data_IF_737001157488
#
_entry.id   IF_737001157488
#
_cell.length_a   1.000
_cell.length_b   1.000
_cell.length_c   1.000
_cell.angle_alpha   90.00
_cell.angle_beta   90.00
_cell.angle_gamma   90.00
#
_symmetry.space_group_name_H-M   'P 1'
#
loop_
_entity.id
_entity.type
_entity.pdbx_description
1 polymer ?
#
# COMPACT_ATOMS: atom_id res chain seq x y z
N UNK A 1 -0.46 -19.28 -16.85
CA UNK A 1 0.32 -18.43 -16.39
C UNK A 1 1.60 -18.39 -15.45
N UNK A 2 2.75 -18.38 -15.74
CA UNK A 2 3.55 -18.74 -14.49
C UNK A 2 4.21 -17.04 -13.89
N UNK A 3 3.47 -17.08 -12.64
CA UNK A 3 3.70 -16.14 -11.37
C UNK A 3 5.19 -15.99 -11.42
N UNK A 4 5.80 -14.68 -11.85
CA UNK A 4 7.20 -14.53 -11.21
C UNK A 4 7.31 -14.37 -9.79
N UNK A 5 7.84 -14.96 -9.17
CA UNK A 5 7.45 -14.35 -7.74
C UNK A 5 9.62 -13.85 -7.68
N UNK A 6 9.81 -12.43 -7.51
CA UNK A 6 11.34 -12.47 -7.62
C UNK A 6 11.86 -12.78 -6.16
N UNK A 7 13.70 -13.55 -6.04
CA UNK A 7 14.19 -13.95 -4.87
C UNK A 7 14.60 -13.27 -4.26
N UNK A 8 14.54 -12.02 -4.41
CA UNK A 8 14.78 -10.41 -3.78
C UNK A 8 14.28 -9.63 -3.51
N UNK A 9 13.75 -8.41 -2.42
CA UNK A 9 12.94 -7.64 -2.61
C UNK A 9 12.91 -6.90 -3.66
N UNK A 10 11.97 -6.61 -4.43
CA UNK A 10 11.85 -4.79 -5.32
C UNK A 10 11.82 -4.09 -4.78
N UNK A 11 13.08 -2.88 -4.30
CA UNK A 11 12.84 -1.54 -3.99
C UNK A 11 12.17 -0.84 -5.22
N UNK A 12 11.23 -0.23 -4.78
CA UNK A 12 10.54 1.08 -5.33
C UNK A 12 11.50 2.30 -5.14
N UNK A 13 12.14 3.29 -5.92
CA UNK A 13 12.77 4.22 -5.60
C UNK A 13 12.85 5.44 -6.59
N UNK A 14 12.34 6.75 -6.10
CA UNK A 14 11.88 8.05 -6.88
C UNK A 14 13.15 8.10 -7.62
N UNK A 15 13.10 9.25 -8.58
CA UNK A 15 13.86 9.73 -9.15
C UNK A 15 15.40 10.00 -8.80
N UNK A 16 14.91 11.05 -6.92
CA UNK A 16 15.67 11.13 -6.37
C UNK A 16 16.65 10.36 -5.19
N UNK A 17 16.12 8.93 -5.79
CA UNK A 17 17.01 7.28 -5.20
C UNK A 17 16.01 7.23 -4.19
N UNK A 18 15.55 8.30 -3.70
CA UNK A 18 14.11 7.99 -2.15
C UNK A 18 13.52 6.65 -2.19
N UNK A 19 13.66 5.96 -1.30
CA UNK A 19 12.34 4.28 -1.46
C UNK A 19 11.01 4.87 -1.34
N UNK A 20 10.70 4.56 -2.12
CA UNK A 20 8.75 4.79 -1.76
C UNK A 20 8.31 3.72 -1.41
N UNK A 21 8.55 2.55 -1.50
CA UNK A 21 7.74 1.22 -1.12
C UNK A 21 9.02 -0.24 -1.45
N UNK A 22 8.73 -1.29 -1.44
CA UNK A 22 9.23 -2.34 -1.51
C UNK A 22 7.93 -3.54 -1.81
N UNK A 23 8.48 -4.47 -2.92
CA UNK A 23 7.31 -5.88 -3.13
C UNK A 23 8.45 -6.41 -2.77
N UNK A 24 7.62 -7.34 -1.37
CA UNK A 24 8.43 -8.58 -1.03
C UNK A 24 7.09 -9.76 -0.89
N UNK A 25 7.31 -10.96 -0.84
CA UNK A 25 6.24 -12.02 -1.25
C UNK A 25 5.33 -11.51 -1.67
N UNK A 26 4.74 -10.84 -3.01
CA UNK A 26 3.77 -10.46 -3.55
C UNK A 26 2.91 -9.57 -2.87
N UNK A 27 3.64 -8.72 -1.98
CA UNK A 27 2.72 -7.78 -0.91
C UNK A 27 3.66 -6.57 -1.29
N UNK A 28 2.87 -5.08 -1.80
CA UNK A 28 3.52 -3.95 -2.03
C UNK A 28 3.90 -3.43 -0.58
N UNK A 29 4.38 -2.82 0.03
CA UNK A 29 5.18 -2.52 1.36
C UNK A 29 5.30 -0.86 0.99
N UNK A 30 4.31 0.07 1.87
CA UNK A 30 4.58 1.21 1.80
C UNK A 30 4.18 1.98 3.37
N UNK A 31 5.86 2.83 3.99
CA UNK A 31 5.61 3.57 4.49
C UNK A 31 5.20 5.06 4.97
N UNK A 32 3.93 5.06 5.51
CA UNK A 32 3.25 6.63 5.04
C UNK A 32 3.31 7.53 6.72
N UNK A 33 3.39 8.18 7.06
CA UNK A 33 3.32 9.21 8.08
C UNK A 33 1.21 9.18 8.09
N UNK A 34 0.55 9.34 8.61
CA UNK A 34 -0.79 8.99 8.55
C UNK A 34 -1.61 10.44 8.72
N UNK A 35 -0.56 11.11 9.46
CA UNK A 35 -1.44 12.81 9.17
C UNK A 35 -0.93 13.75 8.16
N UNK A 36 -0.21 13.37 7.27
CA UNK A 36 0.45 14.00 6.09
C UNK A 36 -0.30 13.36 5.01
N UNK A 37 -0.40 11.61 5.21
CA UNK A 37 -0.67 10.77 4.08
C UNK A 37 -1.86 10.46 3.47
N UNK A 38 -2.71 10.09 5.10
CA UNK A 38 -4.16 9.89 4.70
C UNK A 38 -5.32 10.96 4.72
N UNK A 39 -5.93 10.79 3.27
CA UNK A 39 -6.68 11.61 2.66
C UNK A 39 -7.90 12.04 4.29
N UNK A 40 -8.32 13.15 4.50
CA UNK A 40 -9.34 13.46 5.15
C UNK A 40 -11.09 13.58 4.51
N UNK A 41 -11.26 13.66 3.37
CA UNK A 41 -12.67 13.94 2.95
C UNK A 41 -12.73 13.54 1.54
N UNK A 42 -12.76 12.11 0.75
CA UNK A 42 -13.48 11.09 2.10
C UNK A 42 -12.03 10.32 3.10
N UNK A 43 -11.95 10.06 3.96
CA UNK A 43 -10.79 9.19 4.55
C UNK A 43 -10.97 7.93 3.88
N UNK A 44 -9.21 8.15 3.42
CA UNK A 44 -8.52 7.18 2.39
C UNK A 44 -7.03 7.12 2.09
N UNK A 45 -6.57 6.01 1.95
CA UNK A 45 -5.02 6.18 1.05
C UNK A 45 -5.39 6.21 -0.59
N UNK A 46 -4.10 6.87 -0.56
CA UNK A 46 -4.13 7.10 -1.97
C UNK A 46 -2.52 6.60 -2.61
N UNK A 47 -2.64 5.62 -3.59
CA UNK A 47 -1.34 5.44 -4.37
C UNK A 47 -0.97 5.95 -5.79
N UNK A 48 0.21 6.66 -6.27
CA UNK A 48 0.51 7.20 -7.10
C UNK A 48 0.39 6.12 -8.37
N UNK A 49 -0.51 6.30 -9.45
CA UNK A 49 -1.20 5.90 -10.52
C UNK A 49 -0.34 5.24 -11.26
N UNK A 50 0.95 6.11 -11.59
CA UNK A 50 2.28 5.58 -12.07
C UNK A 50 3.39 4.10 -11.56
N UNK A 51 3.49 4.66 -10.61
CA UNK A 51 4.01 3.49 -9.40
C UNK A 51 3.13 2.37 -9.73
N UNK A 52 1.95 2.43 -9.33
CA UNK A 52 1.09 1.70 -9.04
C UNK A 52 1.12 0.55 -10.41
N UNK A 53 0.69 1.38 -11.65
CA UNK A 53 0.49 0.49 -12.83
C UNK A 53 1.82 -0.27 -13.19
N UNK A 54 3.09 0.23 -13.13
CA UNK A 54 4.27 0.19 -13.65
C UNK A 54 4.49 -1.42 -12.41
N UNK A 55 4.23 -1.73 -11.23
CA UNK A 55 4.68 -2.58 -10.11
C UNK A 55 2.98 -3.46 -10.49
N UNK A 56 2.20 -3.15 -10.59
CA UNK A 56 1.10 -4.01 -10.74
C UNK A 56 1.27 -5.70 -11.19
N UNK A 57 2.00 -5.87 -11.39
CA UNK A 57 1.80 -7.24 -12.27
C UNK A 57 2.52 -8.14 -10.87
N UNK A 58 4.00 -7.65 -9.83
CA UNK A 58 4.43 -8.20 -8.92
C UNK A 58 4.16 -8.62 -7.75
N UNK A 59 2.94 -7.73 -7.25
CA UNK A 59 1.97 -7.94 -6.05
C UNK A 59 0.89 -8.23 -6.16
N UNK A 60 -0.13 -9.06 -4.97
CA UNK A 60 -1.48 -9.74 -5.16
C UNK A 60 -1.80 -8.63 -3.89
N UNK A 61 -0.99 -8.07 -2.95
CA UNK A 61 -1.43 -7.33 -2.02
C UNK A 61 -0.93 -6.39 -1.45
N UNK A 62 -1.65 -5.55 -0.81
CA UNK A 62 -0.85 -4.08 -1.02
C UNK A 62 -1.27 -3.61 0.75
N UNK A 63 0.62 -3.29 1.62
CA UNK A 63 0.76 -3.43 3.12
C UNK A 63 0.84 -1.34 2.96
N UNK A 64 0.28 -0.85 3.89
CA UNK A 64 0.62 0.54 4.57
C UNK A 64 0.90 0.49 5.93
N UNK A 65 1.85 0.67 6.09
CA UNK A 65 2.16 1.11 7.55
C UNK A 65 2.25 2.94 7.88
N UNK A 66 1.64 2.72 8.80
CA UNK A 66 1.72 4.36 9.34
C UNK A 66 2.74 4.32 10.17
N UNK A 67 4.01 4.98 10.38
CA UNK A 67 5.02 5.41 11.01
C UNK A 67 4.67 6.17 12.29
N UNK A 68 3.55 6.99 12.71
CA UNK A 68 3.14 7.58 13.62
C UNK A 68 1.88 6.62 14.66
N UNK A 69 1.42 5.42 14.32
CA UNK A 69 0.38 4.88 15.13
C UNK A 69 0.77 3.14 15.08
N UNK A 70 1.63 3.16 14.28
CA UNK A 70 1.77 1.44 14.40
C UNK A 70 0.88 0.42 13.37
N UNK A 71 -0.12 1.37 13.17
CA UNK A 71 -1.41 0.74 12.52
C UNK A 71 -0.94 0.52 11.06
N UNK A 72 -1.42 -1.42 10.72
CA UNK A 72 -0.58 -1.64 9.45
C UNK A 72 -2.36 -1.98 8.66
N UNK A 73 -2.57 -0.79 7.94
CA UNK A 73 -3.88 -1.56 6.62
C UNK A 73 -3.16 -2.04 5.36
N UNK A 74 -4.38 -3.58 5.22
CA UNK A 74 -3.81 -4.42 4.21
C UNK A 74 -5.62 -4.33 3.24
N UNK A 75 -4.78 -4.56 1.95
CA UNK A 75 -5.87 -4.77 0.97
C UNK A 75 -5.34 -5.79 0.13
N UNK A 76 -5.99 -6.41 -0.68
CA UNK A 76 -5.76 -7.25 -2.36
C UNK A 76 -5.62 -6.16 -2.77
N UNK A 77 -4.48 -6.82 -4.17
CA UNK A 77 -4.65 -5.48 -5.25
C UNK A 77 -6.12 -5.65 -5.67
N UNK A 78 -6.69 -7.25 -6.12
CA UNK A 78 -7.77 -6.96 -6.56
C UNK A 78 -9.01 -6.29 -5.79
N UNK A 79 -9.10 -6.44 -5.41
CA UNK A 79 -10.32 -5.44 -4.26
C UNK A 79 -9.85 -4.09 -4.33
N UNK A 80 -8.18 -3.49 -4.48
CA UNK A 80 -8.01 -1.89 -4.81
C UNK A 80 -8.74 -1.53 -6.42
N UNK A 81 -8.32 -2.35 -7.35
CA UNK A 81 -8.49 -2.11 -8.69
C UNK A 81 -9.89 -1.98 -8.95
N UNK A 82 -10.50 -2.69 -7.60
CA UNK A 82 -12.09 -2.55 -8.14
C UNK A 82 -12.96 -1.39 -7.46
N UNK A 83 -12.48 -1.30 -6.13
CA UNK A 83 -12.61 -0.13 -5.59
C UNK A 83 -11.99 1.23 -5.64
N UNK A 84 -10.76 1.20 -6.05
CA UNK A 84 -10.11 2.23 -6.47
C UNK A 84 -11.25 3.47 -7.35
N UNK A 85 -10.95 4.59 -6.80
CA UNK A 85 -11.37 5.98 -7.63
C UNK A 85 -10.00 6.87 -8.09
N UNK A 86 -10.09 7.66 -9.10
CA UNK A 86 -8.92 8.52 -9.31
C UNK A 86 -8.93 9.98 -8.99
N UNK A 87 -7.83 10.21 -8.74
CA UNK A 87 -7.67 11.23 -7.51
C UNK A 87 -6.53 12.41 -8.21
N UNK A 88 -7.13 13.71 -8.59
CA UNK A 88 -5.81 14.67 -8.99
C UNK A 88 -5.81 15.32 -8.74
N UNK A 89 -4.98 16.31 -7.34
CA UNK A 89 -4.59 16.92 -6.38
C UNK A 89 -3.45 17.76 -6.96
N UNK A 90 -3.13 18.05 -7.70
CA UNK A 90 -1.49 18.78 -8.23
C UNK A 90 -0.58 17.78 -7.60
N UNK A 91 -0.40 16.84 -6.99
CA UNK A 91 0.48 15.60 -6.99
C UNK A 91 0.60 14.47 -8.06
N UNK A 92 0.25 14.70 -9.19
CA UNK A 92 -0.12 13.56 -10.13
C UNK A 92 -1.50 13.07 -10.17
N UNK A 93 -1.56 12.02 -11.38
CA UNK A 93 -2.92 10.91 -11.21
C UNK A 93 -2.20 9.91 -9.97
N UNK A 94 -3.57 9.93 -8.64
CA UNK A 94 -3.67 9.19 -7.61
C UNK A 94 -4.88 8.06 -7.74
N UNK A 95 -4.31 6.94 -7.27
CA UNK A 95 -5.44 5.58 -7.07
C UNK A 95 -5.62 6.00 -5.69
N UNK A 96 -7.24 6.22 -5.43
CA UNK A 96 -7.39 6.23 -4.02
C UNK A 96 -8.21 5.57 -3.48
N UNK A 97 -8.19 4.09 -2.39
CA UNK A 97 -9.58 3.79 -2.11
C UNK A 97 -10.06 4.09 -0.80
N UNK A 98 -10.81 4.33 0.16
CA UNK A 98 -11.69 4.78 1.51
C UNK A 98 -10.92 3.62 2.29
N UNK A 99 -10.62 4.34 3.47
CA UNK A 99 -10.17 3.66 4.67
C UNK A 99 -10.99 2.60 4.93
N UNK A 100 -12.62 2.57 5.10
CA UNK A 100 -12.90 1.41 5.36
C UNK A 100 -13.25 0.25 4.56
N UNK A 101 -12.64 0.06 3.47
CA UNK A 101 -12.49 -0.56 2.65
C UNK A 101 -10.99 -1.85 3.06
N UNK A 102 -10.02 -1.32 3.82
CA UNK A 102 -8.71 -1.82 4.33
C UNK A 102 -9.17 -2.62 5.56
N UNK A 103 -8.45 -4.03 5.74
CA UNK A 103 -8.35 -4.55 6.66
C UNK A 103 -7.29 -4.08 7.66
N UNK A 104 -7.63 -3.44 9.14
CA UNK A 104 -6.99 -2.73 9.66
C UNK A 104 -6.20 -3.66 10.99
N UNK A 105 -5.07 -3.31 10.98
CA UNK A 105 -4.64 -4.22 12.24
C UNK A 105 -3.80 -3.36 12.97
N UNK A 106 -4.00 -2.90 14.63
CA UNK A 106 -3.60 -2.00 15.39
C UNK A 106 -2.54 -2.80 16.56
N UNK A 107 -1.76 -1.85 16.12
CA UNK A 107 -0.53 -2.65 17.12
C UNK A 107 -0.83 -2.91 18.75
N UNK A 108 -1.80 -2.71 18.89
CA UNK A 108 -2.69 -3.03 20.33
C UNK A 108 -3.62 -4.33 20.21
N UNK A 109 -3.68 -4.57 19.40
CA UNK A 109 -4.58 -5.86 18.91
C UNK A 109 -4.16 -7.12 19.44
N UNK A 110 -4.64 -8.12 20.40
CA UNK A 110 -4.09 -9.01 20.68
C UNK A 110 -3.76 -9.98 19.53
N UNK A 111 -2.55 -9.57 19.17
CA UNK A 111 -1.45 -11.12 18.49
C UNK A 111 -2.22 -12.19 18.89
N UNK A 112 -3.10 -13.33 18.34
CA UNK A 112 -2.76 -14.76 18.47
C UNK A 112 -1.20 -14.97 17.91
N UNK A 113 -0.41 -15.06 19.06
CA UNK A 113 0.36 -15.84 18.81
C UNK A 113 0.23 -17.43 18.48
N UNK A 114 0.54 -17.34 17.65
CA UNK A 114 0.73 -19.23 17.32
C UNK A 114 2.07 -19.69 17.34
N UNK A 115 1.60 -19.79 18.54
CA UNK A 115 2.91 -20.88 19.63
C UNK A 115 2.90 -22.05 18.54
N UNK A 116 4.07 -22.87 17.96
CA UNK A 116 4.78 -23.81 17.18
C UNK A 116 4.99 -24.75 18.15
#
# INVERSE_FOLDING_TARGET
MRTIVPDKPIEIRGAEGKLRGVIQNRTLIKEIRGSIHLLRKPPAIAIDANMYNRWRPYFDTIEIRDTETGRVYRISAKHFDYWRWELERGYGKQYAVALSRWKVENPNDPQLRLEV
#
